data_IF_831962012125
#
_entry.id   IF_831962012125
#
_cell.length_a   1.000
_cell.length_b   1.000
_cell.length_c   1.000
_cell.angle_alpha   90.00
_cell.angle_beta   90.00
_cell.angle_gamma   90.00
#
_symmetry.space_group_name_H-M   'P 1'
#
loop_
_entity.id
_entity.type
_entity.pdbx_description
1 polymer ?
#
# COMPACT_ATOMS: atom_id res chain seq x y z
N UNK A 1 -28.91 58.77 -29.93
CA UNK A 1 -30.15 58.00 -29.30
C UNK A 1 -31.10 57.75 -30.67
N UNK A 2 -30.48 56.01 -30.42
CA UNK A 2 -31.10 54.89 -31.35
C UNK A 2 -31.10 53.84 -30.61
N UNK A 3 -32.49 53.35 -30.19
CA UNK A 3 -32.69 51.61 -29.49
C UNK A 3 -32.11 50.59 -30.33
N UNK A 4 -31.45 49.82 -30.50
CA UNK A 4 -30.99 48.86 -30.78
C UNK A 4 -31.51 47.95 -29.98
N UNK A 5 -32.80 47.27 -30.57
CA UNK A 5 -33.55 46.22 -30.14
C UNK A 5 -32.62 44.70 -30.34
N UNK A 6 -32.28 44.16 -29.78
CA UNK A 6 -31.25 42.95 -29.50
C UNK A 6 -32.35 41.57 -29.58
N UNK A 7 -32.79 41.42 -30.66
CA UNK A 7 -33.95 40.17 -31.20
C UNK A 7 -32.84 38.93 -30.71
N UNK A 8 -33.49 38.54 -29.25
CA UNK A 8 -32.97 37.14 -28.71
C UNK A 8 -33.73 35.87 -29.55
N UNK A 9 -33.07 35.22 -31.00
CA UNK A 9 -33.62 34.73 -31.45
C UNK A 9 -32.94 33.17 -30.79
N UNK A 10 -34.15 32.67 -29.79
CA UNK A 10 -34.09 31.57 -28.89
C UNK A 10 -34.09 29.94 -30.13
N UNK A 11 -32.94 29.36 -30.66
CA UNK A 11 -33.26 28.24 -31.59
C UNK A 11 -32.69 27.50 -30.40
N UNK A 12 -33.72 26.95 -30.02
CA UNK A 12 -34.47 25.60 -29.39
C UNK A 12 -33.81 24.61 -30.66
N UNK A 13 -32.76 23.87 -29.74
CA UNK A 13 -32.34 22.65 -30.35
C UNK A 13 -33.08 21.29 -29.75
N UNK A 14 -34.23 20.97 -30.97
CA UNK A 14 -34.92 19.88 -30.23
C UNK A 14 -33.93 18.45 -30.18
N UNK A 15 -33.37 18.53 -29.05
CA UNK A 15 -32.74 17.31 -28.18
C UNK A 15 -33.58 15.63 -28.75
N UNK A 16 -33.52 15.45 -29.87
CA UNK A 16 -34.41 14.19 -29.94
C UNK A 16 -33.79 12.94 -28.91
N UNK A 17 -34.07 13.16 -28.10
CA UNK A 17 -34.10 12.01 -27.34
C UNK A 17 -34.76 10.83 -27.52
N UNK A 18 -33.76 10.18 -28.29
CA UNK A 18 -34.24 8.62 -28.82
C UNK A 18 -34.52 8.24 -27.48
N UNK A 19 -35.64 8.49 -26.86
CA UNK A 19 -36.27 6.91 -26.40
C UNK A 19 -36.39 5.73 -26.77
N UNK A 20 -35.70 4.86 -25.92
CA UNK A 20 -35.35 3.17 -26.43
C UNK A 20 -36.36 2.59 -26.77
N UNK A 21 -37.47 2.57 -27.83
CA UNK A 21 -38.74 1.64 -28.21
C UNK A 21 -38.68 0.61 -27.77
N UNK A 22 -39.27 0.12 -27.13
CA UNK A 22 -39.92 -1.15 -26.74
C UNK A 22 -40.26 -1.61 -28.58
N UNK A 23 -39.33 -3.18 -28.71
CA UNK A 23 -39.47 -4.48 -29.65
C UNK A 23 -39.76 -5.71 -29.47
N UNK A 24 -39.85 -6.47 -30.18
CA UNK A 24 -39.32 -7.84 -30.32
C UNK A 24 -38.36 -8.24 -31.14
N UNK A 25 -37.42 -8.71 -30.36
CA UNK A 25 -36.53 -9.23 -30.64
C UNK A 25 -36.22 -10.24 -31.90
N UNK A 26 -36.11 -10.22 -33.05
CA UNK A 26 -36.33 -10.94 -34.31
C UNK A 26 -34.70 -11.71 -34.65
N UNK A 27 -33.74 -11.14 -34.13
CA UNK A 27 -31.94 -11.47 -34.91
C UNK A 27 -31.21 -10.81 -33.27
N UNK A 28 -30.32 -11.02 -32.74
CA UNK A 28 -29.31 -10.99 -32.49
C UNK A 28 -28.34 -10.73 -32.84
N UNK A 29 -27.25 -9.64 -33.32
CA UNK A 29 -26.37 -9.12 -33.80
C UNK A 29 -25.47 -8.65 -32.87
N UNK A 30 -24.06 -9.52 -32.38
CA UNK A 30 -22.78 -8.90 -31.92
C UNK A 30 -21.75 -8.09 -32.51
N UNK A 31 -21.36 -7.09 -32.50
CA UNK A 31 -20.08 -6.39 -33.45
C UNK A 31 -19.17 -6.07 -32.69
N UNK A 32 -17.77 -6.16 -32.73
CA UNK A 32 -16.90 -5.62 -31.82
C UNK A 32 -15.71 -7.33 -31.38
N UNK A 33 -16.52 -8.49 -31.60
CA UNK A 33 -15.98 -9.37 -31.05
C UNK A 33 -14.67 -9.72 -31.25
N UNK A 34 -13.58 -10.14 -30.89
CA UNK A 34 -11.96 -10.45 -31.33
C UNK A 34 -11.57 -11.62 -30.97
N UNK A 35 -11.69 -12.10 -28.96
CA UNK A 35 -11.08 -13.13 -28.98
C UNK A 35 -12.38 -13.36 -28.16
N UNK A 36 -13.20 -12.86 -27.41
CA UNK A 36 -14.56 -13.47 -26.78
C UNK A 36 -15.25 -14.55 -28.14
N UNK A 37 -15.77 -15.52 -27.69
CA UNK A 37 -16.88 -16.41 -28.65
C UNK A 37 -18.37 -15.67 -28.39
N UNK A 38 -18.89 -15.75 -29.88
CA UNK A 38 -20.50 -14.92 -29.55
C UNK A 38 -21.13 -16.22 -28.62
N UNK A 39 -20.91 -17.22 -28.17
CA UNK A 39 -21.78 -18.22 -27.74
C UNK A 39 -21.53 -17.97 -26.00
N UNK A 40 -20.09 -17.34 -26.15
CA UNK A 40 -19.91 -16.96 -24.35
C UNK A 40 -20.96 -16.01 -23.71
N UNK A 41 -21.59 -14.92 -25.04
CA UNK A 41 -22.01 -13.42 -24.91
C UNK A 41 -23.78 -14.16 -24.93
N UNK A 42 -23.79 -15.04 -25.44
CA UNK A 42 -25.71 -15.54 -25.21
C UNK A 42 -25.53 -16.30 -24.22
N UNK A 43 -24.53 -16.83 -23.92
CA UNK A 43 -25.33 -17.33 -22.04
C UNK A 43 -25.36 -16.53 -21.37
N UNK A 44 -24.51 -15.14 -21.22
CA UNK A 44 -25.02 -14.12 -20.04
C UNK A 44 -25.51 -13.59 -20.23
N UNK A 45 -25.82 -12.76 -21.63
CA UNK A 45 -26.86 -11.65 -22.15
C UNK A 45 -28.56 -12.28 -21.24
N UNK A 46 -29.03 -11.42 -20.61
CA UNK A 46 -30.65 -12.20 -20.30
C UNK A 46 -31.60 -11.76 -21.52
N UNK A 47 -31.88 -12.04 -23.01
CA UNK A 47 -32.32 -12.14 -23.63
C UNK A 47 -32.39 -13.04 -25.10
N UNK A 48 -33.48 -13.41 -25.39
CA UNK A 48 -33.23 -14.37 -26.22
C UNK A 48 -34.10 -13.95 -27.35
N UNK A 49 -33.96 -14.59 -28.82
CA UNK A 49 -34.51 -14.44 -29.54
C UNK A 49 -36.22 -14.46 -29.26
N UNK A 50 -37.40 -13.63 -29.85
CA UNK A 50 -38.80 -13.87 -29.18
C UNK A 50 -39.16 -13.11 -27.77
N UNK A 51 -38.26 -12.61 -27.52
CA UNK A 51 -38.50 -11.64 -26.40
C UNK A 51 -38.58 -10.18 -26.95
N UNK A 52 -39.45 -9.54 -25.93
CA UNK A 52 -39.38 -8.23 -25.73
C UNK A 52 -38.31 -7.45 -25.19
N UNK A 53 -38.05 -6.39 -25.73
CA UNK A 53 -37.03 -5.95 -25.15
C UNK A 53 -37.25 -4.04 -24.81
N UNK A 54 -36.94 -3.18 -23.55
CA UNK A 54 -36.93 -2.58 -22.98
C UNK A 54 -35.92 -1.73 -22.67
N UNK A 55 -36.06 -0.73 -22.24
CA UNK A 55 -34.98 0.25 -21.40
C UNK A 55 -34.33 -0.47 -20.53
N UNK A 56 -35.06 -1.16 -19.58
CA UNK A 56 -34.60 -1.74 -18.27
C UNK A 56 -33.87 -3.00 -18.47
N UNK A 57 -34.72 -3.68 -19.51
CA UNK A 57 -33.86 -5.35 -20.77
C UNK A 57 -32.46 -4.79 -20.95
N UNK A 58 -32.63 -3.72 -21.75
CA UNK A 58 -30.96 -3.27 -22.44
C UNK A 58 -29.86 -3.23 -21.31
N UNK A 59 -30.66 -2.21 -20.22
CA UNK A 59 -29.69 -1.87 -19.16
C UNK A 59 -29.13 -3.31 -18.53
N UNK A 60 -30.12 -4.31 -18.23
CA UNK A 60 -29.68 -5.79 -17.61
C UNK A 60 -28.70 -6.31 -18.53
N UNK A 61 -28.97 -6.17 -20.05
CA UNK A 61 -27.86 -6.90 -20.96
C UNK A 61 -26.03 -6.48 -20.61
N UNK A 62 -26.40 -4.84 -20.34
CA UNK A 62 -25.20 -3.97 -20.55
C UNK A 62 -24.48 -4.50 -18.92
N UNK A 63 -25.40 -4.63 -17.67
CA UNK A 63 -24.86 -5.31 -16.79
C UNK A 63 -24.07 -6.04 -16.26
N UNK A 64 -24.85 -7.44 -17.57
CA UNK A 64 -24.50 -8.40 -17.56
C UNK A 64 -23.04 -8.56 -17.62
N UNK A 65 -22.94 -7.95 -19.28
CA UNK A 65 -21.79 -8.07 -20.08
C UNK A 65 -20.41 -7.51 -19.31
N UNK A 66 -20.83 -6.27 -18.46
CA UNK A 66 -19.93 -5.98 -17.99
C UNK A 66 -19.57 -6.45 -16.94
N UNK A 67 -20.13 -7.35 -16.08
CA UNK A 67 -19.78 -8.07 -14.84
C UNK A 67 -18.85 -9.21 -15.66
N UNK A 68 -18.69 -9.61 -16.41
CA UNK A 68 -17.64 -10.63 -17.20
C UNK A 68 -16.37 -10.00 -16.75
N UNK A 69 -16.55 -8.75 -16.56
CA UNK A 69 -14.71 -8.01 -17.03
C UNK A 69 -14.46 -7.77 -18.21
N UNK A 70 -14.87 -8.41 -19.42
CA UNK A 70 -13.94 -8.83 -20.91
C UNK A 70 -14.30 -7.17 -21.87
N UNK A 71 -14.97 -6.66 -20.89
CA UNK A 71 -15.20 -5.06 -22.13
C UNK A 71 -14.94 -3.72 -21.74
N UNK A 72 -14.62 -2.80 -22.23
CA UNK A 72 -14.49 -1.74 -21.76
C UNK A 72 -15.46 -0.62 -22.24
N UNK A 73 -16.58 -0.99 -23.19
CA UNK A 73 -17.58 -0.34 -23.57
C UNK A 73 -18.76 -1.24 -24.62
N UNK A 74 -19.49 -1.10 -24.35
CA UNK A 74 -20.63 -1.65 -24.40
C UNK A 74 -22.00 -1.09 -24.99
N UNK A 75 -22.40 -0.89 -26.14
CA UNK A 75 -23.34 -0.27 -26.73
C UNK A 75 -24.38 -0.72 -27.12
N UNK A 76 -25.95 -0.79 -26.75
CA UNK A 76 -26.67 -1.23 -27.43
C UNK A 76 -27.85 -0.46 -28.47
N UNK A 77 -28.26 -1.29 -29.32
CA UNK A 77 -28.67 -0.79 -30.70
C UNK A 77 -29.78 -1.75 -30.97
N UNK A 78 -30.63 -0.43 -32.35
CA UNK A 78 -31.63 -1.13 -33.06
C UNK A 78 -31.41 -1.41 -34.42
N UNK A 79 -31.21 -1.84 -35.39
CA UNK A 79 -31.98 -2.23 -36.48
C UNK A 79 -33.19 -3.01 -36.86
N UNK A 80 -34.52 -2.41 -37.29
CA UNK A 80 -35.72 -2.82 -37.60
C UNK A 80 -35.86 -3.85 -36.64
N UNK A 81 -35.97 -5.07 -36.17
CA UNK A 81 -36.41 -5.55 -35.36
C UNK A 81 -35.05 -6.54 -34.61
N UNK A 82 -33.49 -6.19 -35.34
CA UNK A 82 -32.65 -7.16 -34.75
C UNK A 82 -32.21 -5.97 -33.81
N UNK A 83 -31.73 -6.91 -32.42
CA UNK A 83 -31.18 -6.21 -31.42
C UNK A 83 -29.36 -6.41 -31.66
N UNK A 84 -28.73 -4.55 -31.62
CA UNK A 84 -27.25 -4.86 -32.26
C UNK A 84 -26.50 -4.88 -31.11
N UNK A 85 -25.71 -5.43 -30.35
CA UNK A 85 -24.66 -5.32 -29.18
C UNK A 85 -23.26 -5.00 -29.83
N UNK A 86 -23.04 -3.66 -29.76
CA UNK A 86 -21.89 -3.39 -30.08
C UNK A 86 -20.92 -3.79 -28.65
N UNK A 87 -19.92 -3.94 -28.65
CA UNK A 87 -18.79 -4.61 -27.46
C UNK A 87 -17.21 -3.73 -28.23
N UNK A 88 -16.15 -3.66 -26.81
CA UNK A 88 -15.02 -3.40 -27.47
C UNK A 88 -14.28 -4.37 -26.08
N UNK A 89 -14.20 -5.06 -26.44
CA UNK A 89 -13.39 -6.13 -25.69
C UNK A 89 -11.97 -5.32 -25.26
N UNK A 90 -11.78 -5.62 -23.77
CA UNK A 90 -10.62 -5.24 -23.19
C UNK A 90 -9.28 -6.04 -23.72
N UNK A 91 -8.01 -5.38 -24.33
CA UNK A 91 -6.94 -6.54 -24.66
C UNK A 91 -6.52 -7.61 -23.33
N UNK A 92 -5.59 -8.52 -23.77
CA UNK A 92 -5.27 -9.49 -22.86
C UNK A 92 -3.95 -8.81 -22.69
N UNK A 93 -3.43 -9.32 -21.53
CA UNK A 93 -1.79 -8.85 -21.40
C UNK A 93 -1.15 -10.44 -22.05
N UNK A 94 -0.15 -9.71 -22.92
CA UNK A 94 1.45 -10.68 -23.71
C UNK A 94 2.10 -11.17 -23.12
N UNK A 95 2.66 -9.78 -22.51
CA UNK A 95 3.95 -9.69 -22.21
C UNK A 95 4.14 -8.81 -21.23
N UNK A 96 5.14 -9.02 -19.99
CA UNK A 96 5.37 -7.92 -18.97
C UNK A 96 6.71 -7.95 -18.55
N UNK A 97 7.41 -6.59 -18.91
CA UNK A 97 8.85 -6.26 -19.10
C UNK A 97 8.86 -5.37 -17.59
N UNK A 98 9.97 -5.61 -17.14
CA UNK A 98 10.23 -4.52 -15.78
C UNK A 98 11.56 -4.70 -16.01
N UNK A 99 12.21 -3.09 -16.40
CA UNK A 99 13.66 -2.75 -16.18
C UNK A 99 14.04 -1.95 -15.20
N UNK A 100 15.29 -1.28 -15.00
CA UNK A 100 15.83 -0.35 -13.80
C UNK A 100 15.56 -0.75 -12.38
N UNK A 101 14.93 -1.85 -12.25
CA UNK A 101 14.49 -1.95 -10.94
C UNK A 101 16.12 -2.71 -10.50
N UNK A 102 16.61 -2.22 -9.22
CA UNK A 102 18.20 -2.71 -8.95
C UNK A 102 17.57 -2.84 -7.46
N UNK A 103 17.25 -2.57 -6.73
CA UNK A 103 17.05 -2.63 -5.15
C UNK A 103 15.50 -3.65 -4.94
N UNK A 104 15.07 -3.62 -6.09
CA UNK A 104 13.83 -4.93 -5.60
C UNK A 104 13.95 -5.96 -6.80
N UNK A 105 13.72 -7.11 -6.62
CA UNK A 105 13.99 -8.55 -7.98
C UNK A 105 13.04 -8.05 -8.55
N UNK A 106 13.07 -8.21 -9.95
CA UNK A 106 11.96 -8.74 -10.98
C UNK A 106 11.12 -9.38 -10.48
N UNK A 107 11.50 -10.88 -10.20
CA UNK A 107 10.71 -12.02 -9.85
C UNK A 107 9.42 -11.94 -8.86
N UNK A 108 10.16 -10.97 -7.62
CA UNK A 108 8.90 -10.56 -6.49
C UNK A 108 8.25 -9.04 -7.10
N UNK A 109 8.73 -8.64 -7.89
CA UNK A 109 7.58 -7.68 -8.53
C UNK A 109 6.93 -8.54 -9.72
N UNK A 110 6.58 -9.08 -10.09
CA UNK A 110 6.06 -10.00 -10.82
C UNK A 110 5.16 -11.12 -10.13
N UNK A 111 5.28 -11.63 -9.23
CA UNK A 111 4.60 -11.88 -7.65
C UNK A 111 3.96 -11.23 -7.41
N UNK A 112 4.24 -9.98 -7.14
CA UNK A 112 2.83 -9.02 -6.20
C UNK A 112 2.23 -8.71 -7.62
N UNK A 113 2.79 -8.50 -9.10
CA UNK A 113 1.87 -8.23 -10.09
C UNK A 113 0.52 -9.29 -10.60
N UNK A 114 1.23 -10.57 -10.42
CA UNK A 114 0.42 -11.59 -10.67
C UNK A 114 -0.78 -11.36 -9.20
N UNK A 115 -0.62 -11.34 -8.21
CA UNK A 115 -0.74 -11.45 -7.12
C UNK A 115 -2.60 -10.65 -7.37
N UNK A 116 -2.55 -9.10 -7.85
CA UNK A 116 -3.19 -8.34 -8.30
C UNK A 116 -3.87 -8.95 -9.39
N UNK A 117 -3.75 -9.67 -9.97
CA UNK A 117 -3.99 -9.88 -11.60
C UNK A 117 -3.79 -9.14 -13.07
N UNK A 118 -2.47 -9.06 -12.62
CA UNK A 118 -1.93 -8.24 -13.73
C UNK A 118 -0.74 -9.31 -14.26
N UNK A 119 -1.24 -10.33 -15.18
CA UNK A 119 -0.15 -11.81 -15.54
C UNK A 119 -0.30 -11.55 -16.98
N UNK A 120 0.42 -12.26 -17.68
CA UNK A 120 0.96 -12.99 -18.98
C UNK A 120 -1.29 -13.80 -19.53
N UNK A 121 -1.72 -13.68 -20.15
CA UNK A 121 -2.84 -14.33 -20.33
C UNK A 121 -4.75 -13.36 -19.57
N UNK A 122 -4.28 -12.84 -18.78
CA UNK A 122 -5.25 -11.86 -17.89
C UNK A 122 -5.71 -10.96 -19.30
N UNK A 123 -6.91 -10.34 -18.37
CA UNK A 123 -7.37 -9.44 -19.19
C UNK A 123 -7.00 -7.92 -18.47
N UNK A 124 -6.65 -7.10 -19.17
CA UNK A 124 -5.72 -5.77 -18.78
C UNK A 124 -7.04 -4.87 -18.31
N UNK A 125 -6.39 -4.23 -17.09
CA UNK A 125 -7.77 -4.01 -16.34
C UNK A 125 -6.92 -2.15 -15.52
N UNK A 126 -6.94 -1.52 -16.51
CA UNK A 126 -6.25 0.28 -16.67
C UNK A 126 -6.12 0.74 -15.22
N UNK A 127 -7.59 0.42 -14.36
CA UNK A 127 -7.18 0.91 -13.10
C UNK A 127 -6.48 0.04 -11.91
N UNK A 128 -6.32 -1.26 -12.46
CA UNK A 128 -5.27 -1.82 -11.52
C UNK A 128 -3.82 -1.87 -11.59
N UNK A 129 -3.65 -1.35 -13.30
CA UNK A 129 -2.17 -0.88 -13.48
C UNK A 129 -1.79 0.48 -12.28
N UNK A 130 -2.58 1.27 -11.86
CA UNK A 130 -2.40 2.35 -12.09
C UNK A 130 -2.27 2.68 -10.38
N UNK A 131 -3.09 1.69 -9.97
CA UNK A 131 -2.88 1.10 -8.26
C UNK A 131 -1.91 0.20 -8.17
N UNK A 132 -1.02 -0.41 -8.97
CA UNK A 132 0.37 -0.47 -8.96
C UNK A 132 1.46 0.14 -8.70
N UNK A 133 1.59 1.02 -10.25
CA UNK A 133 2.31 2.11 -10.43
C UNK A 133 2.99 2.73 -9.10
N UNK A 134 0.74 3.16 -8.24
CA UNK A 134 1.46 4.14 -7.24
C UNK A 134 1.67 3.09 -5.93
N UNK A 135 1.90 2.03 -5.99
CA UNK A 135 2.25 0.90 -4.79
C UNK A 135 3.70 0.92 -5.13
N UNK A 136 4.42 0.93 -6.49
CA UNK A 136 5.00 0.47 -6.33
C UNK A 136 6.61 1.76 -6.32
N UNK A 137 6.08 3.09 -6.35
CA UNK A 137 6.47 4.10 -6.15
C UNK A 137 6.55 4.45 -4.68
N UNK A 138 5.36 3.73 -3.45
CA UNK A 138 5.43 3.78 -1.76
C UNK A 138 6.37 2.83 -1.67
N UNK A 139 6.84 1.57 -2.45
CA UNK A 139 7.71 0.31 -2.13
C UNK A 139 8.81 1.45 -2.18
N UNK A 140 9.36 1.68 -3.06
CA UNK A 140 10.66 2.49 -3.32
C UNK A 140 10.70 3.17 -2.17
N UNK A 141 9.88 4.06 -1.60
CA UNK A 141 10.10 5.13 -0.91
C UNK A 141 10.35 4.53 0.52
N UNK A 142 9.72 3.29 0.95
CA UNK A 142 9.74 2.91 2.12
C UNK A 142 11.48 2.19 2.40
N UNK A 143 11.65 1.97 1.42
CA UNK A 143 13.51 2.06 1.21
C UNK A 143 14.37 2.85 1.05
N UNK A 144 13.83 4.13 1.45
CA UNK A 144 14.77 4.85 1.65
C UNK A 144 14.93 5.72 -0.13
N UNK A 145 14.24 5.24 -0.99
CA UNK A 145 14.33 5.96 -2.67
C UNK A 145 13.44 6.95 -3.21
N UNK A 146 13.09 7.58 -2.09
CA UNK A 146 12.08 8.88 -2.75
C UNK A 146 11.72 9.47 -3.82
N UNK A 147 12.75 9.52 -4.12
CA UNK A 147 13.03 10.10 -5.98
C UNK A 147 12.64 8.98 -6.86
N UNK A 148 12.16 7.98 -6.30
CA UNK A 148 11.75 6.63 -7.49
C UNK A 148 10.80 7.61 -8.19
N UNK A 149 10.48 7.22 -9.46
CA UNK A 149 10.01 7.27 -10.51
C UNK A 149 9.51 5.88 -11.38
N UNK A 150 8.22 5.46 -11.59
CA UNK A 150 8.12 4.45 -12.56
C UNK A 150 7.18 5.15 -13.62
N UNK A 151 7.94 4.61 -14.97
CA UNK A 151 6.73 4.70 -16.14
C UNK A 151 6.08 3.22 -16.84
N UNK A 152 4.97 3.32 -17.05
CA UNK A 152 4.16 2.60 -17.55
C UNK A 152 4.35 2.26 -18.62
N UNK A 153 4.51 1.72 -20.09
CA UNK A 153 4.64 1.89 -21.07
C UNK A 153 3.00 0.75 -21.83
N UNK A 154 2.46 1.48 -21.97
CA UNK A 154 0.93 0.22 -23.13
C UNK A 154 1.44 0.16 -24.16
N UNK A 155 1.40 -1.14 -24.92
CA UNK A 155 1.75 -1.37 -26.79
C UNK A 155 1.08 -2.14 -26.97
N UNK A 156 0.15 -1.20 -27.60
CA UNK A 156 -0.95 -3.00 -28.61
C UNK A 156 -0.76 -3.36 -29.61
N UNK A 157 -0.75 -4.88 -29.24
CA UNK A 157 -0.92 -5.75 -30.75
C UNK A 157 -1.55 -6.23 -31.43
N UNK A 158 -1.52 -7.05 -32.15
CA UNK A 158 -2.45 -7.68 -33.16
C UNK A 158 -2.93 -8.48 -32.54
N UNK A 159 -4.45 -8.74 -32.55
CA UNK A 159 -5.34 -10.07 -31.91
C UNK A 159 -5.07 -9.07 -30.91
N UNK A 160 -6.07 -7.95 -30.24
CA UNK A 160 -6.07 -7.29 -29.32
C UNK A 160 -5.16 -7.51 -27.86
N UNK A 161 -3.82 -7.86 -28.31
CA UNK A 161 -2.97 -7.76 -26.98
C UNK A 161 -2.60 -6.57 -26.41
N UNK A 162 -1.82 -6.88 -25.12
CA UNK A 162 -1.11 -5.57 -24.77
C UNK A 162 0.03 -6.13 -24.43
N UNK A 163 1.49 -5.50 -25.04
CA UNK A 163 2.36 -5.49 -23.90
C UNK A 163 2.78 -4.38 -23.08
N UNK A 164 3.04 -4.85 -21.62
CA UNK A 164 3.17 -3.62 -20.45
C UNK A 164 4.76 -3.84 -20.21
N UNK A 165 5.21 -2.57 -20.21
CA UNK A 165 6.62 -2.29 -20.42
C UNK A 165 6.76 -0.81 -18.92
N UNK A 166 6.73 -1.71 -17.51
CA UNK A 166 7.49 -1.19 -16.38
C UNK A 166 8.74 -0.74 -16.24
N UNK A 167 9.31 0.66 -16.57
CA UNK A 167 10.50 1.34 -16.38
C UNK A 167 10.48 1.82 -15.02
N UNK A 168 11.53 1.88 -14.25
CA UNK A 168 11.76 2.12 -13.14
C UNK A 168 13.18 2.90 -13.16
N UNK A 169 12.74 4.53 -12.51
CA UNK A 169 13.90 5.35 -12.49
C UNK A 169 14.35 4.96 -10.54
N UNK A 170 14.81 4.41 -10.18
CA UNK A 170 15.16 4.07 -8.62
C UNK A 170 15.43 5.69 -8.20
N UNK A 171 16.02 6.47 -8.48
CA UNK A 171 16.41 7.59 -8.24
C UNK A 171 17.67 7.46 -7.01
N UNK A 172 18.39 8.33 -6.42
CA UNK A 172 19.14 8.35 -5.33
C UNK A 172 18.86 7.65 -4.23
N UNK A 173 19.04 6.93 -3.58
CA UNK A 173 18.66 6.85 -2.04
C UNK A 173 19.25 7.93 -0.97
N UNK A 174 17.56 7.98 0.09
CA UNK A 174 18.16 9.11 0.51
C UNK A 174 18.54 9.18 1.90
N UNK A 175 19.98 9.60 2.38
CA UNK A 175 20.56 9.27 3.33
C UNK A 175 20.07 10.23 4.66
N UNK A 176 20.46 9.49 5.92
CA UNK A 176 20.11 9.80 6.66
C UNK A 176 21.27 11.07 7.42
N UNK A 177 20.82 12.42 7.47
CA UNK A 177 21.52 13.82 7.70
C UNK A 177 21.58 13.77 9.16
N UNK A 178 20.07 14.07 9.94
CA UNK A 178 20.45 14.09 11.24
C UNK A 178 19.28 13.37 12.20
N UNK A 179 19.40 12.72 13.23
CA UNK A 179 18.37 12.35 14.10
C UNK A 179 18.56 13.41 15.61
N UNK A 180 17.21 14.03 15.94
CA UNK A 180 17.26 14.71 16.73
C UNK A 180 15.98 13.48 17.97
N UNK A 181 16.78 13.45 19.34
CA UNK A 181 15.64 13.53 20.20
C UNK A 181 15.42 14.46 21.12
N UNK A 182 13.92 15.05 21.23
CA UNK A 182 13.78 16.08 22.24
C UNK A 182 12.59 15.41 23.45
N UNK A 183 12.81 16.35 24.49
CA UNK A 183 12.31 15.89 25.59
C UNK A 183 12.84 14.85 26.35
N UNK A 184 14.32 14.48 25.45
CA UNK A 184 15.67 13.70 26.88
C UNK A 184 16.17 14.93 27.61
N UNK A 185 15.74 14.62 28.97
CA UNK A 185 16.66 15.78 29.98
C UNK A 185 17.81 15.01 30.49
N UNK A 186 17.52 13.71 31.06
CA UNK A 186 18.61 13.08 31.44
C UNK A 186 19.88 12.52 30.37
N UNK A 187 19.48 12.23 29.52
CA UNK A 187 20.58 11.21 28.49
C UNK A 187 20.83 12.07 27.14
N UNK A 188 22.04 12.34 26.91
CA UNK A 188 22.09 12.74 25.61
C UNK A 188 21.96 12.22 24.59
N UNK A 189 21.73 13.36 23.57
CA UNK A 189 21.34 12.55 21.74
C UNK A 189 22.88 11.61 21.67
N UNK A 190 23.95 11.96 21.56
CA UNK A 190 24.98 11.27 21.53
C UNK A 190 24.80 9.60 22.14
N UNK A 191 24.66 9.68 23.73
CA UNK A 191 24.38 8.52 24.38
C UNK A 191 23.31 7.54 24.01
N UNK A 192 22.31 8.17 23.72
CA UNK A 192 21.12 7.38 23.07
C UNK A 192 21.01 6.88 21.55
N UNK A 193 21.86 7.58 21.02
CA UNK A 193 22.06 7.00 19.53
C UNK A 193 23.24 6.05 19.30
N UNK A 194 24.31 6.08 20.35
CA UNK A 194 25.24 4.89 20.09
C UNK A 194 24.83 3.57 20.10
N UNK A 195 23.44 3.21 20.64
CA UNK A 195 22.90 2.28 20.01
C UNK A 195 22.02 1.72 19.52
N UNK A 196 21.93 2.97 18.42
CA UNK A 196 20.47 2.31 17.26
C UNK A 196 21.40 1.70 16.25
N UNK A 197 21.06 1.60 15.47
CA UNK A 197 21.10 0.62 13.96
C UNK A 197 20.89 1.65 13.30
N UNK A 198 19.98 2.88 13.13
CA UNK A 198 20.05 4.14 12.01
C UNK A 198 21.08 5.03 12.94
N UNK A 199 22.08 5.65 11.99
CA UNK A 199 23.38 6.55 12.25
C UNK A 199 23.12 7.65 11.08
N UNK A 200 23.86 8.94 11.79
CA UNK A 200 24.27 9.94 10.70
C UNK A 200 25.20 9.99 9.73
N UNK A 201 25.19 10.07 8.87
CA UNK A 201 26.13 9.74 7.93
C UNK A 201 27.35 10.72 8.35
N UNK A 202 28.58 10.01 8.53
CA UNK A 202 29.71 10.93 9.01
C UNK A 202 30.77 10.31 7.98
N UNK A 203 31.42 11.44 7.79
CA UNK A 203 32.60 11.45 6.37
C UNK A 203 32.96 9.81 6.34
N UNK A 204 33.24 8.99 7.11
CA UNK A 204 33.57 7.80 6.55
C UNK A 204 32.31 6.43 6.41
N UNK A 205 31.17 7.23 6.62
CA UNK A 205 29.93 6.12 6.11
C UNK A 205 29.60 5.87 4.53
N UNK A 206 30.66 5.87 3.62
CA UNK A 206 30.56 5.79 2.89
C UNK A 206 30.88 3.67 2.75
N UNK A 207 31.50 3.34 3.82
CA UNK A 207 31.64 2.03 4.10
C UNK A 207 30.21 1.37 4.50
N UNK A 208 29.59 1.98 5.31
CA UNK A 208 28.21 1.10 5.82
C UNK A 208 27.44 1.76 5.49
N UNK A 209 26.43 1.00 5.51
CA UNK A 209 24.89 0.82 4.93
C UNK A 209 23.72 1.95 5.91
N UNK A 210 24.70 2.23 7.15
CA UNK A 210 23.58 2.53 8.49
C UNK A 210 22.59 3.79 8.40
N UNK A 211 23.58 4.88 7.47
CA UNK A 211 22.76 5.98 7.15
C UNK A 211 21.99 5.57 5.75
N UNK A 212 21.00 4.82 5.41
CA UNK A 212 19.95 4.15 4.46
C UNK A 212 18.97 4.19 5.55
N UNK A 213 17.71 5.07 5.12
CA UNK A 213 16.87 5.24 6.04
C UNK A 213 16.02 3.07 6.03
N UNK A 214 15.83 2.58 6.46
CA UNK A 214 14.81 1.40 6.27
C UNK A 214 13.73 1.52 7.59
N UNK A 215 12.57 1.64 7.49
CA UNK A 215 11.42 1.14 8.74
C UNK A 215 11.74 0.16 9.57
N UNK A 216 12.69 -0.77 8.73
CA UNK A 216 12.20 -1.67 10.08
C UNK A 216 13.55 -1.36 10.89
N UNK A 217 14.72 -0.73 10.49
CA UNK A 217 15.58 0.17 11.58
C UNK A 217 14.97 0.57 12.62
N UNK A 218 14.07 1.77 11.90
CA UNK A 218 13.22 2.86 12.47
C UNK A 218 12.58 2.04 13.77
N UNK A 219 11.96 0.92 13.41
CA UNK A 219 11.01 0.56 14.41
C UNK A 219 12.13 -0.31 15.59
N UNK A 220 13.28 -1.21 15.20
CA UNK A 220 13.99 -1.50 15.91
C UNK A 220 14.91 -0.55 16.91
N UNK A 221 15.35 0.85 16.33
CA UNK A 221 16.26 1.97 17.24
C UNK A 221 14.62 2.00 18.05
N UNK A 222 13.07 2.36 17.88
CA UNK A 222 12.76 2.61 18.97
C UNK A 222 12.28 1.75 20.32
N UNK A 223 12.62 0.55 19.60
CA UNK A 223 12.33 -0.29 20.67
C UNK A 223 13.26 -0.24 21.62
N UNK A 224 14.85 -0.30 21.12
CA UNK A 224 15.63 -0.20 21.77
C UNK A 224 15.75 1.27 22.39
N UNK A 225 15.59 2.44 21.93
CA UNK A 225 15.21 3.17 22.87
C UNK A 225 14.07 3.38 24.52
N UNK A 226 13.15 2.40 23.68
CA UNK A 226 11.98 2.67 24.75
C UNK A 226 12.75 1.12 26.36
N UNK A 227 14.08 0.18 25.37
CA UNK A 227 14.32 -0.47 26.29
C UNK A 227 15.45 0.36 27.40
N UNK A 228 16.48 0.77 26.56
CA UNK A 228 16.90 1.95 27.51
C UNK A 228 16.55 2.59 28.56
N UNK A 229 15.54 3.22 28.35
CA UNK A 229 15.08 4.18 29.86
C UNK A 229 14.30 3.25 30.57
N UNK A 230 13.29 2.04 30.24
CA UNK A 230 12.74 1.32 30.82
C UNK A 230 13.73 0.01 32.19
N UNK A 231 15.37 0.07 31.49
CA UNK A 231 16.41 -0.16 32.03
C UNK A 231 16.39 0.10 33.06
N UNK A 232 17.02 1.78 33.19
CA UNK A 232 17.31 2.70 34.19
C UNK A 232 16.08 3.35 34.90
N UNK A 233 15.05 2.86 34.67
CA UNK A 233 14.37 3.26 36.21
C UNK A 233 13.23 3.72 35.26
N UNK A 234 12.67 4.10 34.46
CA UNK A 234 11.89 5.09 33.35
C UNK A 234 10.64 4.40 32.88
N UNK A 235 10.02 3.89 33.62
CA UNK A 235 8.83 3.03 33.96
C UNK A 235 7.54 2.93 32.89
N UNK A 236 7.57 4.46 33.02
CA UNK A 236 6.68 5.45 32.25
C UNK A 236 7.35 6.16 31.01
N UNK A 237 8.69 5.99 30.15
CA UNK A 237 8.39 6.46 29.53
C UNK A 237 7.74 6.02 28.35
N UNK A 238 7.99 7.00 27.43
CA UNK A 238 6.81 6.57 26.08
C UNK A 238 7.40 7.59 24.81
N UNK A 239 6.90 7.26 23.88
CA UNK A 239 7.89 7.98 22.37
C UNK A 239 5.98 8.47 22.02
N UNK A 240 6.08 10.00 21.74
CA UNK A 240 4.98 10.84 22.10
C UNK A 240 4.55 10.51 20.31
N UNK A 241 5.62 10.85 19.57
CA UNK A 241 5.98 11.18 18.28
C UNK A 241 7.05 10.82 17.27
N UNK A 242 7.34 10.33 16.42
CA UNK A 242 8.04 10.20 15.33
C UNK A 242 7.81 10.92 13.82
N UNK A 243 8.61 11.65 13.46
CA UNK A 243 8.08 12.49 12.57
C UNK A 243 10.07 12.20 11.72
N UNK A 244 9.71 12.04 10.24
CA UNK A 244 10.78 11.95 9.15
C UNK A 244 10.00 12.74 8.18
N UNK A 245 10.80 13.92 7.78
CA UNK A 245 11.16 14.62 7.16
C UNK A 245 12.36 14.84 5.98
N UNK A 246 12.04 15.16 4.87
CA UNK A 246 12.60 14.63 3.78
C UNK A 246 12.95 16.07 2.84
N UNK A 247 14.23 16.57 2.51
CA UNK A 247 14.80 17.66 2.12
C UNK A 247 14.57 17.69 0.51
N UNK A 248 14.32 18.83 0.43
CA UNK A 248 13.58 19.48 -1.07
C UNK A 248 14.22 18.35 -2.22
N UNK A 249 15.40 18.41 -2.36
CA UNK A 249 16.41 17.20 -2.85
C UNK A 249 16.55 15.91 -2.69
N UNK A 250 15.38 15.18 -1.93
CA UNK A 250 14.61 14.25 -1.72
C UNK A 250 16.26 13.75 -1.34
N UNK A 251 17.38 13.95 -0.97
CA UNK A 251 18.85 13.33 -0.70
C UNK A 251 18.84 13.00 0.53
N UNK A 252 18.10 13.60 1.16
CA UNK A 252 18.23 14.00 2.99
C UNK A 252 17.62 13.65 3.51
N UNK A 253 17.58 12.71 4.69
CA UNK A 253 16.50 12.73 5.63
C UNK A 253 17.17 12.89 7.28
N UNK A 254 15.66 13.89 7.48
CA UNK A 254 15.68 14.39 9.11
C UNK A 254 14.51 13.53 10.01
N UNK A 255 15.05 12.94 10.97
CA UNK A 255 14.13 12.16 11.38
C UNK A 255 14.34 12.93 13.25
N UNK A 256 13.08 12.74 13.78
CA UNK A 256 12.78 13.24 15.18
C UNK A 256 12.22 12.65 15.70
N UNK A 257 12.66 12.18 17.39
CA UNK A 257 11.81 11.41 18.12
C UNK A 257 11.32 12.64 19.37
N UNK A 258 9.67 12.46 19.14
CA UNK A 258 9.36 13.42 20.78
C UNK A 258 9.28 12.41 21.54
N UNK A 259 9.98 12.48 22.88
CA UNK A 259 9.89 11.20 23.55
C UNK A 259 9.87 12.06 25.36
N UNK A 260 8.77 11.52 26.38
CA UNK A 260 8.47 12.31 27.75
C UNK A 260 9.18 10.88 28.54
N UNK A 261 10.31 11.35 29.26
CA UNK A 261 11.38 10.29 30.21
C UNK A 261 10.03 9.69 31.11
N UNK A 262 9.29 10.72 31.46
CA UNK A 262 8.69 10.31 33.22
C UNK A 262 9.43 10.48 34.00
N UNK A 263 8.82 9.81 35.29
CA UNK A 263 9.90 9.54 36.55
C UNK A 263 10.57 8.24 36.64
N UNK A 264 11.76 8.73 37.39
CA UNK A 264 12.54 7.37 37.73
C UNK A 264 12.02 6.83 38.67
N UNK A 265 11.86 4.95 38.71
CA UNK A 265 11.01 4.33 39.40
C UNK A 265 12.23 3.62 40.34
N UNK A 266 12.07 3.48 41.81
CA UNK A 266 12.81 1.85 42.46
C UNK A 266 11.60 1.74 42.92
N UNK A 267 12.39 0.15 42.93
CA UNK A 267 11.53 -1.11 43.69
C UNK A 267 11.46 -0.62 45.20
N UNK A 268 10.36 -0.53 45.65
CA UNK A 268 10.49 -0.66 47.06
C UNK A 268 10.03 -1.83 47.84
N UNK A 269 9.41 -2.66 47.25
CA UNK A 269 8.95 -4.09 47.99
C UNK A 269 8.65 -4.81 46.92
N UNK A 270 9.22 -6.18 47.27
CA UNK A 270 8.59 -7.53 46.15
C UNK A 270 8.03 -8.65 46.97
N UNK A 271 6.62 -8.62 46.49
CA UNK A 271 6.18 -9.80 47.53
C UNK A 271 5.99 -11.14 46.52
N UNK A 272 5.99 -11.80 46.66
CA UNK A 272 6.28 -12.95 46.42
C UNK A 272 4.79 -14.25 46.65
N UNK A 273 4.13 -14.35 45.62
CA UNK A 273 2.33 -14.47 45.75
C UNK A 273 1.94 -16.47 45.28
N UNK A 274 1.26 -17.06 46.01
CA UNK A 274 1.46 -18.43 45.27
C UNK A 274 2.20 -19.61 45.74
N UNK A 275 2.64 -21.23 45.25
CA UNK A 275 3.17 -22.01 45.47
C UNK A 275 4.32 -22.17 45.19
N UNK A 276 5.60 -21.48 45.89
CA UNK A 276 6.65 -21.49 45.86
C UNK A 276 7.78 -22.65 45.23
N UNK A 277 7.64 -23.21 44.30
CA UNK A 277 8.39 -24.97 44.34
C UNK A 277 10.18 -24.45 44.73
N UNK A 278 10.49 -23.86 44.98
CA UNK A 278 12.37 -23.55 45.68
C UNK A 278 12.05 -23.40 47.00
N UNK A 279 13.34 -23.69 47.64
CA UNK A 279 13.40 -23.59 49.05
C UNK A 279 13.75 -21.98 49.05
N UNK A 280 13.21 -21.61 50.44
CA UNK A 280 12.89 -20.27 51.08
C UNK A 280 14.00 -19.58 50.55
N UNK A 281 15.13 -19.83 50.74
CA UNK A 281 16.70 -18.98 50.74
C UNK A 281 16.46 -18.28 49.17
N UNK A 282 16.18 -19.04 47.92
CA UNK A 282 16.29 -18.70 46.43
C UNK A 282 15.66 -17.74 46.50
N UNK A 283 14.16 -17.75 47.25
CA UNK A 283 13.46 -16.76 46.60
C UNK A 283 13.45 -15.43 47.33
N UNK A 284 14.06 -15.53 48.73
CA UNK A 284 14.60 -14.23 49.49
C UNK A 284 15.73 -13.82 48.84
N UNK A 285 16.66 -14.60 48.55
CA UNK A 285 17.82 -13.89 47.52
C UNK A 285 17.04 -12.77 46.40
N UNK A 286 16.33 -13.44 45.78
CA UNK A 286 15.73 -12.89 44.30
C UNK A 286 15.01 -11.08 44.86
N UNK A 287 14.08 -11.54 46.07
CA UNK A 287 13.73 -10.61 46.76
C UNK A 287 14.46 -9.40 47.49
N UNK A 288 15.41 -9.99 47.98
CA UNK A 288 16.62 -9.09 48.66
C UNK A 288 17.52 -8.48 47.40
N UNK A 289 17.99 -9.06 45.98
CA UNK A 289 18.82 -8.44 44.83
C UNK A 289 17.78 -6.91 44.52
N UNK A 290 16.27 -7.10 44.12
CA UNK A 290 15.56 -6.21 43.75
C UNK A 290 15.34 -5.31 44.52
N UNK A 291 15.05 -5.18 45.65
CA UNK A 291 14.72 -4.13 46.69
C UNK A 291 15.49 -2.93 46.94
N UNK A 292 15.17 -1.96 46.79
CA UNK A 292 15.72 -0.66 46.91
C UNK A 292 16.73 -0.82 45.65
N UNK A 293 15.94 -1.59 44.54
CA UNK A 293 17.75 -0.68 43.13
C UNK A 293 16.43 -0.03 42.62
N UNK A 294 17.42 0.56 41.44
CA UNK A 294 16.15 1.11 39.90
C UNK A 294 16.03 -0.20 39.59
N UNK A 295 14.40 0.11 39.27
CA UNK A 295 13.79 -0.45 38.24
C UNK A 295 14.60 -0.50 36.82
N UNK A 296 14.23 -2.35 36.55
CA UNK A 296 14.97 -2.37 35.14
C UNK A 296 14.16 -3.47 34.43
N UNK A 297 13.41 -3.14 33.28
CA UNK A 297 12.38 -4.18 32.69
C UNK A 297 13.56 -5.19 32.42
N UNK A 298 14.38 -5.46 31.91
CA UNK A 298 15.56 -6.40 31.92
C UNK A 298 15.74 -7.39 32.74
N UNK A 299 15.80 -6.88 34.06
CA UNK A 299 16.26 -7.46 35.32
C UNK A 299 14.68 -8.61 35.35
N UNK A 300 13.78 -7.61 35.70
CA UNK A 300 12.46 -8.15 35.58
C UNK A 300 12.02 -9.69 35.18
N UNK A 301 12.36 -8.93 33.52
CA UNK A 301 12.04 -10.54 32.24
C UNK A 301 12.61 -11.76 32.81
N UNK A 302 14.40 -11.20 32.87
CA UNK A 302 15.07 -12.27 33.19
C UNK A 302 14.95 -13.19 34.70
N UNK A 303 14.11 -12.60 35.46
CA UNK A 303 14.10 -13.35 36.39
C UNK A 303 12.56 -14.14 36.00
N UNK A 304 11.51 -13.49 35.21
CA UNK A 304 10.25 -13.99 34.93
C UNK A 304 10.44 -15.36 34.55
N UNK A 305 11.79 -15.54 33.28
CA UNK A 305 11.78 -16.27 32.30
C UNK A 305 12.90 -17.82 33.38
N UNK A 306 13.57 -16.98 34.53
CA UNK A 306 14.10 -17.68 35.46
C UNK A 306 12.92 -18.46 36.13
N UNK A 307 12.17 -18.29 36.37
CA UNK A 307 10.57 -18.80 37.25
C UNK A 307 10.00 -19.79 35.63
N UNK A 308 9.96 -19.21 35.07
CA UNK A 308 9.12 -19.79 34.01
C UNK A 308 9.99 -21.55 33.20
N UNK A 309 11.34 -21.46 33.32
CA UNK A 309 12.24 -22.27 32.75
C UNK A 309 12.40 -23.17 34.01
N UNK A 310 12.01 -22.77 35.27
CA UNK A 310 12.41 -23.99 36.27
C UNK A 310 10.62 -24.87 36.75
N UNK A 311 9.62 -23.90 36.32
CA UNK A 311 8.51 -24.33 36.19
C UNK A 311 7.96 -25.82 35.44
N UNK A 312 8.38 -24.94 33.87
CA UNK A 312 8.29 -25.39 32.92
C UNK A 312 8.54 -26.56 32.63
#
# INVERSE_FOLDING_TARGET
>A
MKNLKIIFLSFLLSLNLNAFDEFLVSDIRIIGLQRVSTGSIFNVIPISVGDRIDIRKSNDIVRSLFSTEQFDDIQIGKDGNTLIITVVERPSISLIEISGNKALKTEQLLESLDGVGIKEGEVYKRSTLEKVKSELVRSYASNGRYGADVEINEILKPRNRLEISIEVDEGNSAKIKKISIIGNETFSDDELLDSFELSEGSFFSFLSSNNQYSREKLVGDLETLESYYRDRGYLKFSIESSQISLSRDKKSIFITYNVNEGEKYTINDVDVIGEIPFEEEVYIEIVNSLKDQTYSQAQITSIEEFFVNVLG
#
